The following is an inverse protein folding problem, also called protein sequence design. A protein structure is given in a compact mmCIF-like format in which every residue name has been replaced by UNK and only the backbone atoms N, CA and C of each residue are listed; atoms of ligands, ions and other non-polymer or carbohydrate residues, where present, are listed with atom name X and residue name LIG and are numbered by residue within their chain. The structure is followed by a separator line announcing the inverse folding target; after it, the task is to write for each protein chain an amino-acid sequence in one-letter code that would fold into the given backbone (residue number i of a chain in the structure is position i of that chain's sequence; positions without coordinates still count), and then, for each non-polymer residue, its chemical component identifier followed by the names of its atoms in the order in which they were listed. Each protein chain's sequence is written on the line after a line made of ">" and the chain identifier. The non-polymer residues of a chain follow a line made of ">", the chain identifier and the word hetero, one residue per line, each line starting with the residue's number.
data_IF_918991393554
#
_entry.id   IF_918991393554
#
_cell.length_a   1.000
_cell.length_b   1.000
_cell.length_c   1.000
_cell.angle_alpha   90.00
_cell.angle_beta   90.00
_cell.angle_gamma   90.00
#
_symmetry.space_group_name_H-M   'P 1'
#
loop_
_entity.id
_entity.type
_entity.pdbx_description
1 polymer ?
#
# COMPACT_ATOMS: atom_id res chain seq x y z
N UNK A 1 8.06 18.13 0.41
CA UNK A 1 7.25 16.45 -0.22
C UNK A 1 5.66 16.30 0.13
N UNK A 2 5.02 15.69 -0.91
CA UNK A 2 3.78 14.85 -0.46
C UNK A 2 3.56 13.81 -0.60
N UNK A 3 2.91 12.65 0.00
CA UNK A 3 2.67 11.33 -0.03
C UNK A 3 1.28 10.55 -0.87
N UNK A 4 1.31 10.55 -1.33
CA UNK A 4 -0.10 9.91 -1.86
C UNK A 4 -0.42 8.44 -1.51
N UNK A 5 -1.55 7.76 -1.35
CA UNK A 5 -1.77 6.78 -1.79
C UNK A 5 -2.94 7.11 -2.48
N UNK A 6 -2.97 6.21 -4.14
CA UNK A 6 -4.13 6.25 -5.18
C UNK A 6 -3.42 4.74 -6.00
N UNK A 7 -5.17 4.58 -6.64
CA UNK A 7 -5.23 3.89 -7.50
C UNK A 7 -5.35 4.65 -9.09
N UNK A 8 -4.88 3.95 -10.10
CA UNK A 8 -5.27 4.77 -10.81
C UNK A 8 -6.34 4.36 -12.32
N UNK A 9 -7.53 4.60 -11.69
CA UNK A 9 -8.76 4.10 -12.76
C UNK A 9 -9.19 5.23 -13.59
N UNK A 10 -9.89 4.62 -14.51
CA UNK A 10 -10.71 5.49 -15.41
C UNK A 10 -11.83 4.97 -15.94
N UNK A 11 -12.60 5.52 -16.84
CA UNK A 11 -14.32 5.36 -16.62
C UNK A 11 -15.42 5.62 -16.09
N UNK A 12 -16.90 5.64 -16.56
CA UNK A 12 -17.66 6.09 -15.81
C UNK A 12 -18.60 5.36 -14.78
N UNK A 13 -18.22 4.02 -15.22
CA UNK A 13 -19.16 2.78 -14.44
C UNK A 13 -17.78 2.16 -14.53
N UNK A 14 -18.64 0.77 -13.58
CA UNK A 14 -17.99 -0.57 -13.86
C UNK A 14 -17.13 -1.32 -15.19
N UNK A 15 -18.41 -1.20 -15.55
CA UNK A 15 -18.25 -1.65 -17.59
C UNK A 15 -17.19 -1.52 -18.29
N UNK A 16 -17.10 0.33 -17.60
CA UNK A 16 -16.02 0.68 -18.40
C UNK A 16 -14.76 1.39 -17.93
N UNK A 17 -14.41 0.81 -16.60
CA UNK A 17 -13.37 0.50 -15.61
C UNK A 17 -12.02 0.16 -16.84
N UNK A 18 -11.04 1.08 -16.71
CA UNK A 18 -9.88 0.95 -17.24
C UNK A 18 -8.75 1.44 -16.92
N UNK A 19 -7.55 1.29 -16.61
CA UNK A 19 -6.25 1.53 -16.11
C UNK A 19 -5.96 3.07 -16.65
N UNK A 20 -5.68 3.93 -16.07
CA UNK A 20 -5.05 5.31 -16.32
C UNK A 20 -3.61 5.53 -15.79
N UNK A 21 -3.11 4.16 -15.45
CA UNK A 21 -1.90 3.92 -14.88
C UNK A 21 -0.64 4.85 -15.53
N UNK A 22 -0.50 5.13 -17.22
CA UNK A 22 0.08 5.66 -17.89
C UNK A 22 0.05 6.61 -17.76
N UNK A 23 -0.55 7.68 -17.27
CA UNK A 23 -0.94 8.92 -17.38
C UNK A 23 -0.82 9.54 -16.26
N UNK A 24 -0.62 8.60 -14.92
CA UNK A 24 -0.68 8.73 -13.74
C UNK A 24 0.76 8.91 -13.59
N UNK A 25 1.62 8.02 -13.81
CA UNK A 25 2.79 7.80 -13.88
C UNK A 25 3.74 8.69 -14.74
N UNK A 26 3.40 9.13 -15.63
CA UNK A 26 3.86 10.51 -16.39
C UNK A 26 3.66 11.66 -15.80
N UNK A 27 2.92 12.07 -15.03
CA UNK A 27 2.36 13.32 -14.11
C UNK A 27 3.37 13.25 -12.98
N UNK A 28 3.06 11.68 -12.12
CA UNK A 28 4.16 11.68 -10.90
C UNK A 28 5.50 11.32 -11.61
N UNK A 29 6.41 10.90 -12.15
CA UNK A 29 7.70 11.28 -12.81
C UNK A 29 8.18 12.58 -13.40
N UNK A 30 7.18 13.73 -13.27
CA UNK A 30 7.53 14.57 -13.91
C UNK A 30 7.37 15.90 -12.44
N UNK A 31 7.01 15.18 -11.33
CA UNK A 31 6.79 15.92 -10.07
C UNK A 31 7.87 15.22 -8.65
N UNK A 32 8.85 16.10 -8.60
CA UNK A 32 9.96 15.27 -8.12
C UNK A 32 9.85 15.28 -6.69
N UNK A 33 8.92 16.21 -6.07
CA UNK A 33 8.62 16.63 -4.64
C UNK A 33 7.06 15.22 -4.67
N UNK A 34 7.16 14.60 -5.07
CA UNK A 34 6.30 13.56 -4.96
C UNK A 34 6.30 12.33 -4.09
N UNK A 35 5.90 11.64 -3.52
CA UNK A 35 6.08 10.05 -3.15
C UNK A 35 4.81 9.45 -2.41
N UNK A 36 4.87 8.58 -3.34
CA UNK A 36 3.56 7.18 -3.46
C UNK A 36 3.26 5.79 -2.72
N UNK A 37 2.67 5.40 -2.29
CA UNK A 37 2.37 3.77 -2.00
C UNK A 37 1.32 3.34 -2.82
N UNK A 38 1.66 1.84 -3.78
CA UNK A 38 0.72 1.40 -4.45
C UNK A 38 0.45 0.08 -4.01
N UNK A 39 -0.90 0.53 -3.89
CA UNK A 39 -1.63 -0.87 -3.46
C UNK A 39 -1.91 -2.38 -4.28
N UNK A 40 -1.00 -3.04 -4.64
CA UNK A 40 -1.29 -4.13 -5.23
C UNK A 40 -2.14 -5.34 -4.90
N UNK A 41 -2.84 -5.38 -5.86
CA UNK A 41 -4.03 -6.85 -5.52
C UNK A 41 -3.60 -7.97 -5.90
N UNK A 42 -3.76 -9.05 -5.20
CA UNK A 42 -3.57 -10.23 -5.54
C UNK A 42 -4.68 -11.08 -5.91
N UNK A 43 -4.83 -12.11 -7.14
CA UNK A 43 -5.87 -12.86 -7.31
C UNK A 43 -6.24 -14.30 -5.90
N UNK A 44 -7.19 -14.27 -5.67
CA UNK A 44 -7.60 -15.46 -4.37
C UNK A 44 -8.83 -14.31 -3.29
N UNK A 45 -8.25 -15.32 -1.76
CA UNK A 45 -8.84 -14.74 -0.88
C UNK A 45 -8.55 -13.79 -0.21
N UNK A 46 -9.25 -12.91 0.41
CA UNK A 46 -8.21 -11.51 0.88
C UNK A 46 -9.93 -11.22 1.93
N UNK A 47 -9.59 -9.81 2.62
CA UNK A 47 -10.48 -9.66 3.39
C UNK A 47 -10.91 -7.77 3.23
N UNK A 48 -12.11 -7.13 2.16
CA UNK A 48 -12.42 -5.77 1.78
C UNK A 48 -13.10 -4.95 3.00
N UNK A 49 -13.07 -3.73 3.01
CA UNK A 49 -14.03 -2.97 3.77
C UNK A 49 -14.87 -3.07 2.77
N UNK A 50 -16.53 -3.19 2.94
CA UNK A 50 -18.01 -3.34 2.19
C UNK A 50 -18.02 -2.04 1.87
N UNK A 51 -17.75 -0.50 2.01
CA UNK A 51 -17.73 0.57 2.14
C UNK A 51 -16.84 1.30 0.59
N UNK A 52 -17.13 0.32 -0.42
CA UNK A 52 -16.29 0.58 -1.53
C UNK A 52 -16.48 1.52 -2.28
N UNK A 53 -15.89 2.05 -3.75
CA UNK A 53 -16.57 2.87 -4.34
C UNK A 53 -17.68 2.93 -4.95
N UNK A 54 -18.65 2.71 -5.20
CA UNK A 54 -19.72 2.26 -5.99
C UNK A 54 -20.91 2.90 -4.63
N UNK A 55 -20.69 2.28 -3.88
CA UNK A 55 -21.24 2.34 -1.81
C UNK A 55 -21.01 3.84 -1.94
N UNK A 56 -19.86 4.35 -1.30
CA UNK A 56 -19.47 5.41 -1.47
C UNK A 56 -20.35 6.41 -2.08
N UNK A 57 -19.95 6.93 -3.73
CA UNK A 57 -20.75 7.19 -4.53
C UNK A 57 -22.44 7.12 -4.42
N UNK A 58 -22.77 6.58 -4.59
CA UNK A 58 -24.52 6.24 -4.26
C UNK A 58 -24.70 7.36 -2.58
N UNK A 59 -23.82 7.17 -1.72
CA UNK A 59 -24.33 7.98 -0.39
C UNK A 59 -23.69 9.37 -0.84
N UNK A 60 -22.92 9.47 -1.62
CA UNK A 60 -22.48 10.74 -2.27
C UNK A 60 -23.79 11.67 -2.75
N UNK A 61 -24.14 10.71 -4.06
CA UNK A 61 -25.31 11.16 -4.88
C UNK A 61 -26.40 11.42 -3.61
N UNK A 62 -26.49 11.13 -3.04
CA UNK A 62 -28.18 10.69 -2.13
C UNK A 62 -28.01 11.88 -1.12
N UNK A 63 -27.05 12.02 -0.15
CA UNK A 63 -26.64 12.81 0.58
C UNK A 63 -26.24 14.23 0.03
N UNK A 64 -25.67 14.46 -1.20
CA UNK A 64 -24.79 15.80 -1.42
C UNK A 64 -23.33 16.09 -0.51
N UNK A 65 -23.00 15.00 0.12
CA UNK A 65 -21.95 15.25 1.27
C UNK A 65 -20.88 14.65 0.58
N UNK A 66 -19.42 15.25 1.25
CA UNK A 66 -18.40 14.55 0.52
C UNK A 66 -18.38 12.82 1.21
N UNK A 67 -18.02 12.09 0.36
CA UNK A 67 -17.93 10.71 0.49
C UNK A 67 -16.56 10.52 0.48
N UNK A 68 -16.18 9.39 1.98
CA UNK A 68 -15.12 8.64 2.01
C UNK A 68 -15.51 7.66 2.84
N UNK A 69 -13.99 6.71 2.98
CA UNK A 69 -14.21 5.48 3.70
C UNK A 69 -14.42 5.64 5.22
N UNK A 70 -14.08 6.80 5.66
CA UNK A 70 -14.05 6.97 7.30
C UNK A 70 -15.83 6.58 7.79
N UNK A 71 -16.29 8.22 6.73
CA UNK A 71 -17.55 8.15 7.00
C UNK A 71 -17.99 7.23 7.12
N UNK A 72 -18.25 6.69 6.02
CA UNK A 72 -19.06 5.14 5.54
C UNK A 72 -19.07 3.65 6.75
N UNK A 73 -17.75 3.93 7.19
CA UNK A 73 -17.37 3.05 8.17
C UNK A 73 -17.92 3.23 9.84
N UNK A 74 -17.75 4.72 9.76
CA UNK A 74 -18.73 5.00 10.89
C UNK A 74 -19.87 5.55 11.09
N UNK A 75 -20.71 5.87 10.02
CA UNK A 75 -21.93 5.72 10.03
C UNK A 75 -23.12 4.31 9.84
N UNK A 76 -22.41 3.57 9.15
CA UNK A 76 -22.96 2.52 8.51
C UNK A 76 -22.57 1.46 8.99
N UNK A 77 -21.30 1.18 9.78
CA UNK A 77 -21.22 0.11 10.95
C UNK A 77 -20.50 -0.85 9.88
N UNK A 78 -20.28 -0.60 8.49
CA UNK A 78 -19.53 -1.06 7.28
C UNK A 78 -18.32 -1.95 7.93
N UNK A 79 -18.15 -2.78 7.80
CA UNK A 79 -17.48 -3.84 8.97
C UNK A 79 -16.21 -4.62 7.15
N UNK A 80 -15.42 -4.74 7.54
CA UNK A 80 -14.13 -5.77 6.97
C UNK A 80 -14.80 -7.32 6.91
N UNK A 81 -15.12 -7.62 5.83
CA UNK A 81 -15.92 -8.51 5.03
C UNK A 81 -14.94 -9.42 4.63
N UNK A 82 -15.16 -10.82 3.68
CA UNK A 82 -14.52 -11.79 3.06
C UNK A 82 -14.68 -11.00 1.61
N UNK A 83 -13.67 -11.18 1.20
CA UNK A 83 -13.45 -11.08 -0.47
C UNK A 83 -12.67 -11.45 -1.31
N UNK A 84 -13.24 -12.41 -2.74
CA UNK A 84 -12.09 -13.01 -3.53
C UNK A 84 -12.00 -12.51 -4.73
N UNK A 85 -11.12 -12.07 -5.11
CA UNK A 85 -10.29 -11.40 -6.34
C UNK A 85 -10.07 -12.55 -6.83
N UNK A 86 -11.00 -12.38 -8.12
CA UNK A 86 -11.36 -13.20 -9.23
C UNK A 86 -10.34 -12.97 -10.86
N UNK A 87 -9.15 -13.81 -10.82
CA UNK A 87 -8.39 -13.39 -12.40
C UNK A 87 -9.44 -13.44 -13.69
N UNK A 88 -10.35 -13.90 -13.48
CA UNK A 88 -11.91 -14.29 -14.36
C UNK A 88 -12.76 -12.82 -14.35
N UNK A 89 -12.42 -12.56 -13.89
CA UNK A 89 -13.59 -11.15 -13.29
C UNK A 89 -12.88 -9.94 -14.26
N UNK A 90 -13.60 -9.25 -14.95
CA UNK A 90 -12.64 -8.20 -15.86
C UNK A 90 -12.24 -6.98 -14.62
N UNK A 91 -13.30 -6.26 -13.66
CA UNK A 91 -12.76 -5.47 -12.68
C UNK A 91 -11.89 -5.89 -12.09
N UNK A 92 -11.93 -6.77 -11.25
CA UNK A 92 -10.69 -7.31 -11.01
C UNK A 92 -8.99 -7.63 -11.33
N UNK A 93 -9.45 -7.99 -12.97
CA UNK A 93 -8.23 -8.29 -13.26
C UNK A 93 -7.64 -6.44 -13.52
N UNK A 94 -8.33 -5.89 -14.24
CA UNK A 94 -8.46 -4.69 -14.43
C UNK A 94 -7.43 -3.92 -12.62
N UNK A 95 -8.54 -4.14 -11.64
CA UNK A 95 -7.40 -3.62 -10.52
C UNK A 95 -5.79 -3.85 -9.75
N UNK A 96 -5.78 -5.48 -10.51
CA UNK A 96 -4.73 -6.31 -10.23
C UNK A 96 -3.53 -5.57 -11.07
N UNK A 97 -3.69 -5.34 -12.67
CA UNK A 97 -2.71 -4.76 -13.25
C UNK A 97 -2.80 -3.73 -13.03
N UNK A 98 -3.39 -2.63 -12.24
CA UNK A 98 -3.53 -1.19 -12.17
C UNK A 98 -1.96 -1.23 -11.12
N UNK A 99 -1.86 -1.77 -9.97
CA UNK A 99 -1.22 -1.38 -8.90
C UNK A 99 0.45 -1.98 -9.51
N UNK A 100 0.43 -2.91 -10.32
CA UNK A 100 1.57 -3.31 -11.01
C UNK A 100 2.14 -2.55 -11.77
N UNK A 101 1.23 -1.87 -12.92
CA UNK A 101 1.67 -0.81 -13.56
C UNK A 101 1.82 0.18 -12.85
N UNK A 102 1.65 0.70 -11.67
CA UNK A 102 2.01 2.04 -11.49
C UNK A 102 3.68 2.01 -10.85
N UNK A 103 3.77 0.41 -9.99
CA UNK A 103 5.33 0.24 -9.90
C UNK A 103 6.23 0.31 -10.77
N UNK A 104 5.50 -0.23 -11.86
CA UNK A 104 7.10 -0.58 -13.05
C UNK A 104 6.46 0.68 -14.06
N UNK A 105 5.96 1.57 -14.00
CA UNK A 105 5.67 2.33 -14.41
C UNK A 105 6.55 3.99 -14.16
N UNK A 106 6.69 3.99 -12.65
CA UNK A 106 7.13 5.52 -11.95
C UNK A 106 8.60 4.68 -11.83
N UNK A 107 9.35 5.66 -12.61
CA UNK A 107 11.10 5.50 -12.61
C UNK A 107 11.94 5.48 -11.62
N UNK A 108 11.68 6.42 -10.75
CA UNK A 108 12.59 6.36 -9.33
C UNK A 108 11.39 5.24 -8.29
N UNK A 109 12.85 4.23 -7.59
CA UNK A 109 11.76 3.68 -6.81
C UNK A 109 11.83 3.67 -5.43
N UNK A 110 13.08 5.10 -5.45
CA UNK A 110 12.41 6.13 -3.70
C UNK A 110 11.84 6.79 -3.95
N UNK A 111 10.64 6.92 -4.49
CA UNK A 111 9.64 7.50 -4.98
C UNK A 111 8.20 6.60 -4.94
N UNK A 112 8.12 5.23 -4.96
CA UNK A 112 6.85 4.59 -4.92
C UNK A 112 7.44 3.16 -4.06
N UNK A 113 6.33 3.16 -3.12
CA UNK A 113 6.17 2.14 -2.28
C UNK A 113 5.40 0.80 -2.59
N UNK A 114 5.81 -0.05 -2.14
CA UNK A 114 5.08 -1.23 -2.42
C UNK A 114 3.85 -1.49 -1.39
N UNK A 115 2.70 -1.92 -1.20
CA UNK A 115 1.70 -2.20 -0.40
C UNK A 115 0.53 -3.12 -0.76
N UNK A 116 0.04 -3.83 0.44
CA UNK A 116 -1.58 -4.33 -0.30
C UNK A 116 -2.41 -3.73 0.29
N UNK A 117 -2.58 -2.86 1.07
CA UNK A 117 -3.53 -2.06 2.18
C UNK A 117 -3.83 -3.37 2.48
N UNK A 118 -2.95 -4.40 3.64
CA UNK A 118 -3.33 -5.69 3.79
C UNK A 118 -4.59 -5.25 5.29
N UNK A 119 -5.73 -6.11 5.10
CA UNK A 119 -5.88 -7.24 4.38
C UNK A 119 -6.38 -6.71 2.66
N UNK A 120 -6.53 -5.75 2.63
CA UNK A 120 -7.59 -5.11 1.48
C UNK A 120 -7.38 -6.09 0.12
N UNK A 121 -6.14 -5.58 -0.51
CA UNK A 121 -5.45 -6.01 -1.59
C UNK A 121 -4.98 -6.94 -1.53
N UNK A 122 -4.29 -7.69 -0.34
CA UNK A 122 -3.94 -9.17 -0.13
C UNK A 122 -3.38 -9.19 1.19
N UNK A 123 -3.36 -10.47 1.78
CA UNK A 123 -2.71 -10.97 3.24
C UNK A 123 -1.18 -10.28 2.63
N UNK A 124 -0.35 -9.54 3.75
CA UNK A 124 0.79 -9.60 3.64
C UNK A 124 1.71 -10.58 3.19
N UNK A 125 1.42 -11.75 3.93
CA UNK A 125 2.19 -12.96 3.91
C UNK A 125 2.03 -13.40 2.18
N UNK A 126 1.44 -12.77 1.19
CA UNK A 126 1.50 -12.83 -0.27
C UNK A 126 2.50 -11.87 -0.73
N UNK A 127 3.48 -10.54 -0.47
CA UNK A 127 4.17 -9.83 -0.63
C UNK A 127 5.38 -10.96 -1.58
N UNK A 128 5.42 -11.83 -1.39
CA UNK A 128 6.66 -12.52 -2.47
C UNK A 128 5.84 -12.94 -3.75
N UNK A 129 4.90 -13.12 -3.68
CA UNK A 129 4.50 -13.48 -5.34
C UNK A 129 4.33 -12.11 -5.81
N UNK A 130 4.01 -11.03 -5.68
CA UNK A 130 3.97 -9.32 -5.82
C UNK A 130 5.72 -9.20 -6.57
N UNK A 131 6.08 -9.42 -5.34
CA UNK A 131 7.88 -9.35 -6.12
C UNK A 131 7.91 -10.18 -7.25
N UNK A 132 7.99 -11.72 -7.21
CA UNK A 132 7.94 -12.10 -8.27
C UNK A 132 7.64 -11.81 -9.68
N UNK A 133 6.37 -10.87 -9.46
CA UNK A 133 5.88 -10.35 -10.46
C UNK A 133 5.96 -8.99 -10.66
N UNK A 134 6.80 -8.58 -9.83
CA UNK A 134 8.00 -7.63 -10.26
C UNK A 134 9.27 -7.80 -10.70
N UNK A 135 9.92 -8.95 -10.48
CA UNK A 135 11.15 -8.78 -11.31
C UNK A 135 10.70 -10.41 -12.24
N UNK A 136 10.18 -10.72 -12.44
CA UNK A 136 9.82 -11.59 -13.93
C UNK A 136 9.10 -11.51 -14.51
N UNK A 137 9.34 -11.35 -15.82
CA UNK A 137 8.41 -10.45 -16.64
C UNK A 137 7.89 -11.78 -17.52
N UNK A 138 8.56 -12.92 -17.81
CA UNK A 138 7.88 -14.46 -17.90
C UNK A 138 6.92 -14.76 -17.19
N UNK A 139 7.19 -15.01 -16.10
CA UNK A 139 6.16 -15.31 -14.99
C UNK A 139 4.49 -14.09 -15.23
N UNK A 140 5.23 -13.26 -15.23
CA UNK A 140 4.00 -11.77 -15.37
C UNK A 140 3.30 -12.27 -16.80
N UNK A 141 3.61 -12.54 -17.77
CA UNK A 141 3.43 -12.48 -18.84
C UNK A 141 2.33 -13.93 -18.96
N UNK A 142 2.73 -14.89 -18.27
CA UNK A 142 2.07 -16.10 -17.96
C UNK A 142 0.54 -16.06 -17.35
N UNK A 143 0.87 -14.66 -16.15
CA UNK A 143 -0.33 -14.35 -15.48
C UNK A 143 -1.10 -13.65 -16.12
N UNK A 144 -0.88 -12.81 -16.83
CA UNK A 144 -1.65 -11.61 -18.03
C UNK A 144 -2.27 -12.84 -19.04
N UNK A 145 -1.66 -13.95 -19.77
CA UNK A 145 -2.36 -14.86 -20.66
C UNK A 145 -4.20 -15.27 -20.10
N UNK A 146 -3.94 -15.06 -19.01
CA UNK A 146 -4.88 -16.41 -18.10
C UNK A 146 -6.33 -15.22 -17.75
N UNK A 147 -5.94 -13.30 -18.21
CA UNK A 147 -6.82 -12.48 -17.91
C UNK A 147 -7.86 -12.10 -19.31
N UNK A 148 -9.08 -12.07 -18.96
CA UNK A 148 -10.24 -12.18 -19.68
C UNK A 148 -9.68 -11.16 -20.86
N UNK A 149 -9.95 -11.61 -22.03
CA UNK A 149 -10.03 -10.36 -23.03
C UNK A 149 -10.34 -9.06 -23.33
N UNK A 150 -11.37 -9.17 -22.12
CA UNK A 150 -12.35 -7.73 -22.14
C UNK A 150 -11.23 -6.34 -21.05
N UNK A 151 -10.40 -7.40 -19.90
CA UNK A 151 -9.38 -6.58 -19.39
C UNK A 151 -8.43 -6.06 -19.95
N UNK A 152 -8.11 -7.00 -21.00
CA UNK A 152 -6.62 -6.93 -21.65
C UNK A 152 -6.64 -5.87 -22.83
N UNK A 153 -7.58 -5.64 -22.69
CA UNK A 153 -7.96 -4.27 -23.65
C UNK A 153 -8.05 -2.84 -23.05
N UNK A 154 -7.97 -3.19 -21.35
CA UNK A 154 -8.01 -1.91 -20.49
C UNK A 154 -6.99 -1.61 -19.69
N UNK A 155 -6.08 -2.55 -19.85
CA UNK A 155 -4.64 -2.62 -19.13
C UNK A 155 -3.62 -2.31 -20.11
N UNK A 156 -2.31 -1.96 -19.44
CA UNK A 156 -1.31 -1.44 -20.04
C UNK A 156 -0.55 -2.80 -20.56
N UNK A 157 -0.11 -3.14 -18.92
CA UNK A 157 0.41 -4.13 -18.28
C UNK A 157 0.90 -4.99 -19.13
N UNK A 158 0.63 -5.88 -20.34
CA UNK A 158 1.29 -6.35 -21.22
C UNK A 158 2.26 -6.41 -22.52
N UNK A 159 2.26 -4.46 -22.51
CA UNK A 159 3.33 -3.81 -23.19
C UNK A 159 4.18 -3.23 -21.66
N UNK A 160 4.56 -3.90 -20.79
CA UNK A 160 5.95 -3.40 -19.62
C UNK A 160 6.60 -4.54 -19.57
N UNK A 161 7.69 -4.64 -19.89
CA UNK A 161 8.83 -5.60 -20.02
C UNK A 161 10.02 -5.30 -18.55
N UNK A 162 9.38 -4.17 -18.39
CA UNK A 162 10.56 -3.37 -17.14
C UNK A 162 10.92 -4.40 -16.07
N UNK A 163 11.77 -5.03 -15.49
CA UNK A 163 11.61 -5.61 -14.34
C UNK A 163 12.65 -4.99 -13.03
N UNK A 164 12.23 -5.16 -11.97
CA UNK A 164 12.77 -4.88 -10.77
C UNK A 164 14.19 -5.72 -10.60
N UNK A 165 15.12 -5.23 -10.21
CA UNK A 165 16.04 -5.67 -9.53
C UNK A 165 16.00 -5.81 -8.30
N UNK A 166 16.82 -6.83 -7.19
CA UNK A 166 16.90 -6.82 -5.62
C UNK A 166 16.89 -5.51 -5.22
N UNK A 167 17.71 -4.99 -5.16
CA UNK A 167 18.44 -3.68 -5.01
C UNK A 167 17.23 -2.79 -4.59
N UNK A 168 16.47 -2.40 -6.12
CA UNK A 168 15.06 -1.86 -6.10
C UNK A 168 14.13 -2.39 -5.45
N UNK A 169 13.60 -3.37 -5.11
CA UNK A 169 12.81 -4.52 -3.93
C UNK A 169 13.69 -3.91 -3.08
N UNK A 170 14.75 -3.85 -2.52
CA UNK A 170 14.72 -3.67 -1.14
C UNK A 170 14.70 -2.01 -0.84
N UNK A 171 14.21 -1.15 -2.17
CA UNK A 171 14.69 0.35 -2.10
C UNK A 171 12.55 0.17 -1.67
N UNK A 172 12.16 -0.58 -2.78
CA UNK A 172 10.41 0.14 -2.39
C UNK A 172 9.92 -0.47 -1.52
N UNK A 173 10.50 -2.38 -0.46
CA UNK A 173 10.04 -2.48 0.51
C UNK A 173 10.44 -2.29 1.79
N UNK A 174 11.60 -1.53 1.87
CA UNK A 174 11.97 -1.32 3.38
C UNK A 174 12.92 0.11 3.06
N UNK A 175 14.18 0.16 2.25
CA UNK A 175 15.19 1.84 2.65
C UNK A 175 13.72 3.27 2.10
N UNK A 176 13.06 2.81 0.98
CA UNK A 176 12.10 4.13 0.66
C UNK A 176 10.72 4.31 1.84
N UNK A 177 10.42 3.55 1.94
CA UNK A 177 9.40 3.43 3.19
C UNK A 177 9.81 4.28 4.37
N UNK A 178 11.10 3.69 5.16
CA UNK A 178 11.96 4.23 5.98
C UNK A 178 12.33 5.37 6.06
N UNK A 179 12.88 5.87 4.58
CA UNK A 179 13.09 7.43 4.12
C UNK A 179 11.79 8.57 4.56
N UNK A 180 10.73 7.87 3.85
CA UNK A 180 9.47 8.72 3.87
C UNK A 180 8.86 8.73 5.22
N UNK A 181 9.37 7.93 6.24
CA UNK A 181 8.47 7.94 7.30
C UNK A 181 9.78 8.49 8.51
N UNK A 182 10.33 9.01 8.00
CA UNK A 182 11.62 10.05 8.62
C UNK A 182 12.39 8.73 9.81
N UNK A 183 12.84 7.99 9.46
CA UNK A 183 13.07 6.64 10.04
C UNK A 183 14.50 6.50 9.67
N UNK A 184 15.80 7.33 10.08
CA UNK A 184 16.87 7.07 9.63
C UNK A 184 17.84 6.17 10.13
N UNK A 185 17.40 5.33 11.00
CA UNK A 185 18.16 4.17 11.45
C UNK A 185 17.60 2.52 11.35
N UNK A 186 16.36 2.70 9.98
CA UNK A 186 15.83 1.75 9.31
C UNK A 186 16.30 1.92 7.79
N UNK A 187 16.08 0.73 6.99
CA UNK A 187 15.84 0.31 5.89
C UNK A 187 17.54 0.25 5.29
N UNK A 188 18.41 0.85 5.93
CA UNK A 188 20.01 -0.06 5.85
C UNK A 188 20.88 -0.51 6.60
N UNK A 189 21.97 -1.20 6.14
CA UNK A 189 22.69 -1.55 7.08
C UNK A 189 24.07 -1.00 7.27
N UNK A 190 24.34 0.70 7.21
CA UNK A 190 25.48 1.20 7.48
C UNK A 190 25.55 1.55 9.58
N UNK A 191 26.68 1.98 9.64
CA UNK A 191 26.71 1.69 11.14
C UNK A 191 25.71 2.78 11.77
N UNK A 192 24.90 2.49 12.94
CA UNK A 192 24.10 3.24 13.56
C UNK A 192 22.57 2.85 13.04
N UNK A 193 22.43 1.96 11.73
CA UNK A 193 20.91 1.45 11.98
C UNK A 193 20.49 0.32 12.76
N UNK A 194 19.58 0.31 13.16
CA UNK A 194 19.22 -1.22 13.67
C UNK A 194 18.85 -2.53 13.40
N UNK A 195 20.00 -3.61 13.83
CA UNK A 195 20.00 -4.34 13.49
C UNK A 195 18.81 -5.68 12.77
N UNK A 196 18.47 -4.59 12.08
CA UNK A 196 16.77 -5.29 11.24
C UNK A 196 17.44 -5.92 10.03
N UNK A 197 17.59 -7.35 9.97
CA UNK A 197 18.57 -7.93 9.14
C UNK A 197 17.42 -9.02 8.40
N UNK A 198 16.89 -8.94 6.78
CA UNK A 198 16.48 -10.34 6.10
C UNK A 198 17.95 -11.34 5.44
N UNK A 199 17.88 -12.19 5.68
CA UNK A 199 18.97 -13.30 4.88
C UNK A 199 18.01 -13.84 4.24
N UNK A 200 18.66 -14.32 2.96
CA UNK A 200 17.79 -15.06 2.09
C UNK A 200 18.94 -16.05 0.97
N UNK A 201 18.60 -17.00 0.93
CA UNK A 201 19.16 -18.13 0.14
C UNK A 201 18.85 -17.23 -1.65
N UNK A 202 19.53 -17.30 -2.54
CA UNK A 202 19.12 -17.39 -3.77
C UNK A 202 18.75 -18.27 -4.71
N UNK A 203 17.44 -17.63 -5.22
CA UNK A 203 16.22 -18.79 -5.61
C UNK A 203 16.00 -17.73 -6.61
N UNK A 204 15.98 -18.43 -8.29
CA UNK A 204 15.40 -17.64 -9.42
C UNK A 204 13.79 -17.98 -9.39
N UNK A 205 13.09 -18.24 -8.44
CA UNK A 205 12.01 -18.42 -8.22
C UNK A 205 12.15 -17.86 -6.95
N UNK A 206 11.47 -16.10 -7.16
CA UNK A 206 11.61 -14.79 -6.29
C UNK A 206 10.51 -15.34 -5.03
N UNK A 207 9.34 -15.63 -5.50
CA UNK A 207 8.31 -16.00 -4.27
C UNK A 207 9.18 -16.73 -3.07
N UNK A 208 9.76 -18.14 -4.22
CA UNK A 208 10.00 -19.12 -3.26
C UNK A 208 11.10 -18.32 -2.15
N UNK A 209 11.92 -17.46 -2.89
CA UNK A 209 13.33 -16.78 -2.03
C UNK A 209 12.65 -15.96 -1.17
N UNK A 210 11.84 -15.06 -1.10
CA UNK A 210 11.24 -13.96 -0.23
C UNK A 210 10.30 -15.06 0.84
N UNK A 211 9.58 -16.18 0.48
CA UNK A 211 8.51 -16.52 1.59
C UNK A 211 9.30 -17.08 2.53
N UNK A 212 10.82 -17.62 2.02
CA UNK A 212 11.71 -18.52 2.90
C UNK A 212 13.26 -17.98 3.57
N UNK A 213 12.54 -16.68 4.30
CA UNK A 213 14.17 -16.34 4.75
C UNK A 213 14.90 -17.07 5.92
N UNK A 214 15.98 -17.37 5.45
CA UNK A 214 17.53 -18.08 5.81
C UNK A 214 17.13 -17.69 7.31
N UNK A 215 17.49 -16.45 7.62
CA UNK A 215 17.83 -15.72 8.54
C UNK A 215 16.97 -14.72 8.79
N UNK A 216 16.27 -14.16 9.77
CA UNK A 216 15.28 -12.74 9.97
C UNK A 216 15.99 -12.44 11.36
N UNK A 217 16.79 -11.12 11.52
CA UNK A 217 17.29 -10.39 12.69
C UNK A 217 16.23 -9.43 13.13
N UNK A 218 15.83 -9.03 14.36
CA UNK A 218 15.27 -7.89 14.90
C UNK A 218 16.24 -7.59 15.79
N UNK A 219 16.25 -6.18 16.10
CA UNK A 219 17.10 -5.62 16.82
C UNK A 219 19.04 -6.24 17.38
N UNK A 220 18.99 -7.21 16.09
CA UNK A 220 20.62 -7.81 16.48
C UNK A 220 19.86 -9.06 17.04
N UNK A 221 18.72 -9.50 17.22
CA UNK A 221 18.49 -10.96 17.43
C UNK A 221 17.66 -12.05 16.81
N UNK A 222 18.09 -13.28 16.28
CA UNK A 222 17.64 -13.94 15.58
C UNK A 222 16.28 -13.98 15.89
N UNK A 223 15.10 -13.77 14.97
CA UNK A 223 13.83 -14.06 15.16
C UNK A 223 13.02 -15.59 14.53
N UNK A 224 13.94 -15.50 13.02
CA UNK A 224 13.74 -16.35 12.56
C UNK A 224 14.69 -16.88 11.93
N UNK A 225 14.39 -18.41 11.61
CA UNK A 225 15.65 -19.90 11.18
C UNK A 225 15.29 -20.53 10.35
N UNK A 226 15.50 -20.33 9.02
CA UNK A 226 15.22 -21.62 8.01
C UNK A 226 14.06 -21.70 7.89
N UNK A 227 13.57 -20.21 7.95
CA UNK A 227 11.73 -20.17 8.01
C UNK A 227 11.24 -20.21 9.23
N UNK A 228 11.60 -20.70 10.32
CA UNK A 228 10.83 -21.32 11.41
C UNK A 228 10.94 -19.84 12.35
N UNK A 229 9.99 -19.90 13.06
CA UNK A 229 10.12 -18.43 14.00
C UNK A 229 10.46 -19.28 15.25
N UNK A 230 12.14 -18.61 15.56
CA UNK A 230 12.53 -19.03 17.02
C UNK A 230 12.34 -18.18 17.94
N UNK A 231 12.12 -16.89 17.69
CA UNK A 231 11.21 -15.66 19.23
C UNK A 231 10.57 -14.57 18.39
N UNK A 232 9.19 -14.60 19.33
CA UNK A 232 8.56 -13.62 19.01
C UNK A 232 9.46 -12.03 20.23
N UNK A 233 9.13 -10.98 19.00
CA UNK A 233 9.80 -9.98 19.97
C UNK A 233 8.80 -8.70 19.79
N UNK A 234 8.43 -7.56 20.77
CA UNK A 234 7.42 -6.46 20.69
C UNK A 234 8.25 -5.88 19.75
N UNK A 235 7.11 -4.55 18.98
CA UNK A 235 7.68 -3.53 18.23
C UNK A 235 7.59 -2.42 19.33
N UNK A 236 7.96 -1.40 18.55
CA UNK A 236 8.46 -0.39 19.22
C UNK A 236 7.08 1.11 18.28
N UNK A 237 6.39 0.92 19.20
CA UNK A 237 5.48 2.57 18.34
C UNK A 237 5.73 3.99 18.28
N UNK A 238 6.18 4.16 17.00
CA UNK A 238 6.84 5.64 16.74
C UNK A 238 5.80 6.44 16.46
N UNK A 239 5.86 7.37 17.25
CA UNK A 239 4.61 8.98 16.79
C UNK A 239 5.30 9.84 16.29
N UNK A 240 4.94 10.39 15.01
CA UNK A 240 5.26 11.63 14.79
C UNK A 240 4.20 13.24 15.21
N UNK A 241 4.68 13.79 16.26
CA UNK A 241 4.11 15.13 16.01
C UNK A 241 4.33 16.65 15.23
N UNK A 242 3.86 16.82 14.48
CA UNK A 242 3.83 17.89 13.62
C UNK A 242 3.57 18.99 14.64
N UNK A 243 4.04 20.48 14.72
CA UNK A 243 3.86 21.21 14.96
C UNK A 243 2.90 21.97 13.96
N UNK A 244 1.90 22.81 14.56
CA UNK A 244 0.55 22.93 13.84
C UNK A 244 0.32 24.42 14.49
N UNK A 245 -0.43 25.23 13.49
CA UNK A 245 -1.02 27.00 14.03
C UNK A 245 -2.50 26.06 14.93
N UNK A 246 -2.52 26.20 16.23
CA UNK A 246 -3.96 25.14 17.07
C UNK A 246 -5.19 26.46 16.28
N UNK A 247 -4.79 27.55 15.88
CA UNK A 247 -6.20 28.21 15.55
C UNK A 247 -6.78 27.78 14.20
N UNK A 248 -6.09 26.48 13.64
CA UNK A 248 -6.72 25.91 12.40
C UNK A 248 -7.90 25.39 13.20
N UNK A 249 -8.02 24.82 14.16
CA UNK A 249 -9.32 24.16 14.66
C UNK A 249 -10.66 24.65 14.66
N UNK A 250 -10.73 25.80 14.76
CA UNK A 250 -11.70 26.78 14.99
C UNK A 250 -12.28 27.26 13.72
N UNK A 251 -11.42 26.61 12.57
CA UNK A 251 -11.70 26.77 10.90
C UNK A 251 -12.36 25.33 11.14
N UNK A 252 -11.59 24.54 11.27
CA UNK A 252 -11.95 23.01 10.72
C UNK A 252 -13.26 22.30 11.67
N UNK A 253 -13.57 22.85 12.96
CA UNK A 253 -14.40 22.31 13.83
C UNK A 253 -15.55 22.87 13.07
N UNK A 254 -16.27 23.85 12.13
CA UNK A 254 -17.54 23.62 11.63
C UNK A 254 -18.01 23.10 10.11
N UNK A 255 -16.11 22.63 9.47
CA UNK A 255 -16.47 22.04 8.47
C UNK A 255 -16.55 20.64 8.70
N UNK A 256 -16.08 19.86 10.06
CA UNK A 256 -16.31 18.57 10.65
C UNK A 256 -17.59 18.42 10.92
N UNK A 257 -18.01 19.27 11.86
CA UNK A 257 -19.28 18.88 12.30
C UNK A 257 -20.70 19.32 10.69
N UNK A 258 -20.28 19.45 9.80
CA UNK A 258 -20.80 19.95 8.52
C UNK A 258 -20.57 18.27 7.39
N UNK A 259 -19.83 18.02 7.80
CA UNK A 259 -19.05 17.18 6.57
C UNK A 259 -19.43 15.69 7.33
N UNK A 260 -18.94 15.05 8.57
CA UNK A 260 -19.12 14.11 9.36
C UNK A 260 -20.12 13.71 10.70
N UNK A 261 -20.19 12.92 10.60
CA UNK A 261 -21.32 12.28 11.88
C UNK A 261 -20.53 12.30 13.15
N UNK A 262 -19.45 11.86 13.13
CA UNK A 262 -18.28 11.97 14.48
C UNK A 262 -18.30 13.40 14.93
N UNK A 263 -18.18 13.90 15.99
CA UNK A 263 -17.94 15.08 17.06
C UNK A 263 -16.36 15.06 16.76
N UNK A 264 -16.23 15.82 16.29
CA UNK A 264 -14.34 16.44 16.25
C UNK A 264 -13.41 16.23 17.28
N UNK A 265 -14.63 15.89 19.02
CA UNK A 265 -13.96 15.92 19.78
C UNK A 265 -13.63 14.64 20.10
N UNK A 266 -13.78 13.74 19.33
CA UNK A 266 -13.81 12.16 19.08
C UNK A 266 -12.86 11.36 18.27
N UNK A 267 -12.45 12.33 17.56
CA UNK A 267 -11.14 12.24 17.14
C UNK A 267 -9.77 12.60 17.31
N UNK A 268 -9.42 12.61 18.33
CA UNK A 268 -7.81 12.74 19.32
C UNK A 268 -7.40 11.31 19.80
N UNK A 269 -6.45 11.01 19.17
CA UNK A 269 -6.11 10.02 20.16
C UNK A 269 -5.58 10.56 21.47
N UNK A 270 -6.41 9.78 22.90
CA UNK A 270 -5.95 9.99 24.28
C UNK A 270 -4.46 9.74 24.36
N UNK A 271 -3.60 10.56 24.63
CA UNK A 271 -1.88 10.44 24.88
C UNK A 271 -1.59 9.40 26.09
N UNK A 272 -2.39 9.44 26.81
CA UNK A 272 -2.42 8.29 27.92
C UNK A 272 -2.40 6.68 27.11
N UNK A 273 -3.23 6.35 25.96
CA UNK A 273 -3.09 5.65 25.44
C UNK A 273 -1.54 5.23 24.57
N UNK A 274 -0.86 6.03 24.57
CA UNK A 274 0.84 6.28 23.75
C UNK A 274 1.98 6.29 24.92
N UNK A 275 1.33 5.60 26.30
CA UNK A 275 2.45 5.32 27.22
C UNK A 275 3.84 4.42 26.56
N UNK A 276 4.86 4.85 26.72
CA UNK A 276 6.00 4.11 26.01
C UNK A 276 5.99 4.36 24.36
N UNK A 277 5.56 4.83 23.72
CA UNK A 277 5.71 5.33 22.54
C UNK A 277 6.84 6.20 22.21
N UNK A 278 7.74 6.02 21.03
CA UNK A 278 9.04 6.91 20.56
C UNK A 278 8.59 7.80 19.92
N UNK A 279 8.02 9.15 20.45
CA UNK A 279 8.00 10.28 20.02
C UNK A 279 8.36 11.00 19.70
N UNK A 280 8.34 11.99 18.31
CA UNK A 280 9.19 12.75 17.32
C UNK A 280 8.70 13.92 17.91
N UNK A 281 8.82 14.88 17.82
CA UNK A 281 8.48 16.08 17.39
C UNK A 281 8.86 16.78 16.19
N UNK A 282 8.40 17.14 14.98
CA UNK A 282 8.10 17.58 13.78
C UNK A 282 7.90 19.02 13.59
N UNK A 283 9.15 20.31 13.64
CA UNK A 283 8.80 21.35 13.40
C UNK A 283 8.57 21.75 11.93
#
# INVERSE_FOLDING_TARGET
>A
MAHLQFHSYGGDDWDNLRSESVRLAEFFNGQPNLTADAGAILFGDSVTITADGPWQHLLYQLTGRKWGNLDVENETGCGVVPYTYKGTNMVNAVQWAVGLELLLLIDDPWRIYLTTDHPNGACFWRYPEIIHLLMNADFRRECIEKLPEKALKRIHLPGIDREYTLSEIAIIISAGPARALGMPQKGHLGVGADADVALYNDDPDRERMFGHPRYLLKGGEVVVEEGDIRKMVDGRECIVRPSFDKNIEEYLRPLFEQYYTMSFDNYPVEMERLEGADIRECG
#
